data_IF_613099935023
#
_entry.id   IF_613099935023
#
_cell.length_a   1.000
_cell.length_b   1.000
_cell.length_c   1.000
_cell.angle_alpha   90.00
_cell.angle_beta   90.00
_cell.angle_gamma   90.00
#
_symmetry.space_group_name_H-M   'P 1'
#
loop_
_entity.id
_entity.type
_entity.pdbx_description
1 polymer ?
#
# COMPACT_ATOMS: atom_id res chain seq x y z
N UNK A 1 10.05 -23.20 18.01
CA UNK A 1 10.68 -21.76 16.78
C UNK A 1 9.47 -21.08 16.46
N UNK A 2 9.31 -19.83 17.00
CA UNK A 2 8.37 -19.07 17.27
C UNK A 2 7.99 -18.60 15.65
N UNK A 3 7.05 -18.99 14.81
CA UNK A 3 6.71 -17.80 13.69
C UNK A 3 6.61 -16.66 13.87
N UNK A 4 7.54 -16.04 13.42
CA UNK A 4 7.77 -14.33 13.81
C UNK A 4 6.94 -14.15 12.46
N UNK A 5 5.97 -13.37 12.86
CA UNK A 5 5.24 -12.91 11.62
C UNK A 5 5.59 -11.49 10.96
N UNK A 6 6.09 -12.11 9.60
CA UNK A 6 6.73 -10.87 9.03
C UNK A 6 5.73 -9.42 8.80
N UNK A 7 6.35 -8.30 9.18
CA UNK A 7 5.47 -6.91 9.04
C UNK A 7 6.27 -6.03 8.12
N UNK A 8 5.56 -5.43 7.94
CA UNK A 8 6.47 -3.98 7.78
C UNK A 8 6.35 -3.29 8.80
N UNK A 9 7.13 -2.84 7.85
CA UNK A 9 7.93 -1.43 9.59
C UNK A 9 7.12 -0.26 9.36
N UNK A 10 6.81 0.47 10.16
CA UNK A 10 5.73 1.64 10.76
C UNK A 10 6.60 2.93 10.90
N UNK A 11 6.95 3.47 9.38
CA UNK A 11 7.70 4.87 9.72
C UNK A 11 6.75 5.87 9.57
N UNK A 12 7.07 7.36 9.87
CA UNK A 12 6.35 8.78 9.70
C UNK A 12 5.58 8.70 8.51
N UNK A 13 5.92 8.37 7.29
CA UNK A 13 5.22 8.27 5.99
C UNK A 13 3.92 7.23 5.93
N UNK A 14 4.19 5.97 6.65
CA UNK A 14 3.06 4.99 6.32
C UNK A 14 2.40 4.67 7.70
N UNK A 15 2.18 5.12 8.67
CA UNK A 15 1.92 5.23 9.90
C UNK A 15 -0.14 5.57 9.85
N UNK A 16 -0.57 4.78 9.96
CA UNK A 16 -2.47 5.03 9.44
C UNK A 16 -2.31 6.07 11.23
N UNK A 17 -3.00 7.37 11.08
CA UNK A 17 -2.84 8.06 12.10
C UNK A 17 -4.32 7.87 12.36
N UNK A 18 -5.04 7.33 11.87
CA UNK A 18 -6.56 7.72 11.74
C UNK A 18 -7.35 6.57 11.64
N UNK A 19 -8.42 5.74 12.75
CA UNK A 19 -8.80 4.56 12.96
C UNK A 19 -8.05 3.56 12.80
N UNK A 20 -6.47 3.61 13.60
CA UNK A 20 -5.89 2.84 13.60
C UNK A 20 -6.26 1.38 14.47
N UNK A 21 -7.07 1.24 14.99
CA UNK A 21 -7.30 -0.11 15.19
C UNK A 21 -7.90 -0.74 13.91
N UNK A 22 -7.89 -0.92 12.83
CA UNK A 22 -8.15 -1.34 11.41
C UNK A 22 -6.78 -1.68 10.89
N UNK A 23 -5.65 -0.80 11.30
CA UNK A 23 -4.43 -0.95 10.44
C UNK A 23 -3.99 -2.36 10.54
N UNK A 24 -3.34 -3.10 9.27
CA UNK A 24 -2.60 -4.19 9.70
C UNK A 24 -1.59 -4.11 8.62
N UNK A 25 -0.19 -4.11 9.34
CA UNK A 25 1.21 -4.50 8.75
C UNK A 25 1.15 -5.80 8.43
N UNK A 26 0.79 -6.89 8.63
CA UNK A 26 1.27 -8.32 8.30
C UNK A 26 1.16 -8.17 6.57
N UNK A 27 3.01 -8.53 6.70
CA UNK A 27 3.25 -9.40 4.96
C UNK A 27 2.02 -9.70 4.77
N UNK A 28 1.29 -11.54 5.36
CA UNK A 28 0.04 -12.00 4.63
C UNK A 28 -0.97 -10.87 4.13
N UNK A 29 -1.62 -9.98 5.52
CA UNK A 29 -2.41 -8.96 4.65
C UNK A 29 -2.48 -8.52 3.56
N UNK A 30 -1.12 -7.89 3.57
CA UNK A 30 -0.58 -7.31 2.15
C UNK A 30 -0.63 -7.61 1.14
N UNK A 31 0.02 -8.80 1.00
CA UNK A 31 0.48 -9.30 0.03
C UNK A 31 -1.04 -10.44 -0.41
N UNK A 32 -1.61 -10.66 0.67
CA UNK A 32 -2.85 -11.00 0.21
C UNK A 32 -4.04 -10.35 -0.79
N UNK A 33 -3.90 -9.12 -0.51
CA UNK A 33 -4.80 -8.01 -0.79
C UNK A 33 -4.30 -7.49 -2.51
N UNK A 34 -3.06 -7.01 -2.37
CA UNK A 34 -1.97 -6.85 -3.87
C UNK A 34 -2.73 -7.93 -4.70
N UNK A 35 -2.02 -9.02 -4.45
CA UNK A 35 -2.13 -10.25 -5.18
C UNK A 35 -4.00 -10.80 -5.58
N UNK A 36 -4.89 -10.04 -4.94
CA UNK A 36 -6.40 -10.40 -5.39
C UNK A 36 -6.97 -9.08 -6.08
N UNK A 37 -5.94 -8.06 -6.16
CA UNK A 37 -6.52 -6.80 -6.76
C UNK A 37 -6.11 -6.83 -8.56
N UNK A 38 -7.20 -6.86 -9.03
CA UNK A 38 -6.79 -6.23 -10.91
C UNK A 38 -6.33 -4.95 -10.77
N UNK A 39 -6.65 -4.17 -10.50
CA UNK A 39 -6.59 -2.70 -10.40
C UNK A 39 -5.94 -1.78 -9.17
N UNK A 40 -4.67 -0.86 -9.31
CA UNK A 40 -3.93 0.01 -9.21
C UNK A 40 -4.35 1.39 -9.16
N UNK A 41 -4.56 2.09 -8.72
CA UNK A 41 -4.74 3.78 -9.02
C UNK A 41 -2.91 4.21 -8.46
N UNK A 42 -2.28 4.50 -9.62
CA UNK A 42 -0.91 4.90 -9.77
C UNK A 42 -0.79 6.66 -9.80
N UNK A 43 -0.46 7.21 -8.42
CA UNK A 43 -0.98 8.29 -8.04
C UNK A 43 0.85 9.43 -8.54
N UNK A 44 1.80 10.21 -9.13
CA UNK A 44 2.56 10.81 -9.68
C UNK A 44 2.42 12.15 -10.18
N UNK A 45 3.14 12.23 -9.99
CA UNK A 45 3.53 14.00 -9.86
C UNK A 45 4.43 14.41 -11.29
N UNK A 46 3.92 14.94 -12.65
CA UNK A 46 4.49 15.15 -13.78
C UNK A 46 5.38 16.65 -13.64
N UNK A 47 6.43 16.12 -14.16
CA UNK A 47 7.18 17.94 -13.85
C UNK A 47 6.36 18.81 -14.57
N UNK A 48 5.85 18.59 -15.42
CA UNK A 48 4.53 20.00 -16.07
C UNK A 48 3.47 20.21 -15.63
N UNK A 49 3.00 19.70 -14.31
CA UNK A 49 1.95 19.89 -13.82
C UNK A 49 1.93 20.29 -12.46
N UNK A 50 1.34 21.57 -11.88
CA UNK A 50 1.22 21.19 -10.25
C UNK A 50 0.17 20.54 -9.65
N UNK A 51 -0.21 20.02 -10.42
CA UNK A 51 -1.95 19.01 -10.09
C UNK A 51 -0.99 17.61 -9.85
N UNK A 52 -1.39 16.42 -9.13
CA UNK A 52 -1.15 15.32 -9.19
C UNK A 52 -1.99 14.24 -10.11
N UNK A 53 -1.16 13.52 -10.85
CA UNK A 53 -2.19 12.58 -11.78
C UNK A 53 -2.34 11.26 -11.38
N UNK A 54 -3.89 10.65 -11.10
CA UNK A 54 -3.69 9.38 -10.99
C UNK A 54 -4.03 8.72 -12.37
N UNK A 55 -3.69 7.82 -12.39
CA UNK A 55 -3.70 6.91 -13.71
C UNK A 55 -4.39 5.18 -13.02
N UNK A 56 -5.68 4.73 -13.75
CA UNK A 56 -5.93 3.46 -13.22
C UNK A 56 -4.91 2.41 -14.47
N UNK A 57 -4.74 1.11 -13.41
CA UNK A 57 -3.36 0.79 -14.20
C UNK A 57 -3.81 -0.73 -13.82
N UNK A 58 -3.86 -1.57 -14.41
CA UNK A 58 -4.03 -3.42 -14.48
C UNK A 58 -2.81 -3.80 -13.90
N UNK A 59 -2.60 -4.82 -12.20
CA UNK A 59 -1.70 -5.01 -11.42
C UNK A 59 -1.56 -6.38 -12.79
N UNK A 60 -0.21 -6.78 -13.31
CA UNK A 60 0.29 -7.87 -13.82
C UNK A 60 0.86 -8.19 -12.72
N UNK A 61 0.63 -9.41 -11.80
CA UNK A 61 1.19 -9.96 -11.44
C UNK A 61 1.21 -11.92 -11.51
#
# INVERSE_FOLDING_TARGET
MGRHELQYPKDSDNAVKRYNQLASYSLKSIHGIVNSAQFANLSFNPPNSPFPVILPMTLAV
#
